data_IF_321662121434
#
_entry.id   IF_321662121434
#
_cell.length_a   1.000
_cell.length_b   1.000
_cell.length_c   1.000
_cell.angle_alpha   90.00
_cell.angle_beta   90.00
_cell.angle_gamma   90.00
#
_symmetry.space_group_name_H-M   'P 1'
#
loop_
_entity.id
_entity.type
_entity.pdbx_description
1 polymer ?
#
# COMPACT_ATOMS: atom_id res chain seq x y z
N UNK A 1 -11.16 -16.30 3.69
CA UNK A 1 -11.99 -14.96 2.65
C UNK A 1 -10.68 -14.78 1.94
N UNK A 2 -10.58 -14.10 0.88
CA UNK A 2 -9.91 -13.64 -0.35
C UNK A 2 -8.90 -12.54 0.55
N UNK A 3 -7.83 -11.95 0.48
CA UNK A 3 -7.26 -11.08 0.71
C UNK A 3 -6.51 -10.61 -0.50
N UNK A 4 -7.09 -8.95 -0.61
CA UNK A 4 -6.82 -8.30 -2.13
C UNK A 4 -5.12 -7.38 -1.94
N UNK A 5 -4.41 -7.75 -2.27
CA UNK A 5 -3.10 -6.64 -2.58
C UNK A 5 -2.80 -5.79 -3.27
N UNK A 6 -2.84 -4.60 -3.22
CA UNK A 6 -3.05 -3.29 -4.47
C UNK A 6 -1.25 -3.11 -4.43
N UNK A 7 -1.07 -3.66 -5.66
CA UNK A 7 0.57 -3.22 -5.55
C UNK A 7 1.03 -1.99 -6.71
N UNK A 8 1.37 -1.00 -6.01
CA UNK A 8 1.61 0.32 -6.41
C UNK A 8 3.52 0.01 -7.20
N UNK A 9 3.22 0.34 -8.59
CA UNK A 9 4.82 0.05 -9.23
C UNK A 9 5.75 1.73 -8.61
N UNK A 10 6.89 1.48 -9.27
CA UNK A 10 7.70 2.68 -9.63
C UNK A 10 7.84 3.60 -10.28
N UNK A 11 8.30 4.67 -10.34
CA UNK A 11 8.33 5.76 -11.54
C UNK A 11 9.82 5.15 -12.19
N UNK A 12 9.09 5.57 -13.65
CA UNK A 12 10.36 5.64 -14.86
C UNK A 12 9.42 5.19 -15.89
N UNK A 13 9.91 5.73 -17.13
CA UNK A 13 9.28 4.79 -17.93
C UNK A 13 9.38 2.99 -18.43
N UNK A 14 8.39 2.29 -18.57
CA UNK A 14 8.34 0.95 -18.56
C UNK A 14 7.76 0.20 -16.92
N UNK A 15 7.92 1.39 -15.79
CA UNK A 15 8.06 1.37 -14.21
C UNK A 15 6.76 -0.29 -14.20
N UNK A 16 5.92 0.33 -15.00
CA UNK A 16 4.77 -0.79 -14.34
C UNK A 16 4.85 -1.83 -14.84
N UNK A 17 5.62 -2.31 -16.02
CA UNK A 17 5.74 -3.63 -16.81
C UNK A 17 7.27 -4.27 -16.27
N UNK A 18 7.92 -3.31 -15.82
CA UNK A 18 9.18 -4.33 -14.83
C UNK A 18 8.47 -4.62 -13.07
N UNK A 19 7.58 -4.05 -12.88
CA UNK A 19 7.01 -4.32 -11.44
C UNK A 19 5.86 -4.96 -11.53
N UNK A 20 5.38 -5.18 -13.45
CA UNK A 20 4.55 -6.40 -12.93
C UNK A 20 5.02 -7.59 -13.13
N UNK A 21 6.34 -7.95 -12.94
CA UNK A 21 7.06 -9.47 -12.35
C UNK A 21 7.43 -9.60 -10.95
N UNK A 22 7.11 -8.31 -10.18
CA UNK A 22 7.85 -8.73 -8.68
C UNK A 22 6.35 -8.71 -8.39
N UNK A 23 4.97 -7.95 -8.90
CA UNK A 23 3.71 -8.35 -8.75
C UNK A 23 3.42 -9.83 -8.95
N UNK A 24 4.16 -10.54 -10.33
CA UNK A 24 3.81 -11.67 -10.25
C UNK A 24 4.67 -12.80 -9.51
N UNK A 25 5.28 -11.96 -9.22
CA UNK A 25 6.25 -13.03 -8.20
C UNK A 25 6.01 -13.10 -6.58
N UNK A 26 4.97 -12.02 -6.07
CA UNK A 26 4.52 -11.97 -5.02
C UNK A 26 3.13 -12.70 -5.15
N UNK A 27 2.45 -12.58 -6.37
CA UNK A 27 0.99 -13.66 -6.33
C UNK A 27 1.50 -15.18 -6.22
N UNK A 28 2.12 -15.40 -6.92
CA UNK A 28 2.97 -16.79 -7.06
C UNK A 28 3.13 -17.19 -5.44
N UNK A 29 3.98 -16.63 -4.92
CA UNK A 29 4.17 -16.77 -3.15
C UNK A 29 3.21 -16.57 -2.58
N UNK A 30 2.24 -15.88 -2.67
CA UNK A 30 1.31 -15.72 -1.74
C UNK A 30 0.04 -16.61 -1.90
N UNK A 31 -0.39 -17.31 -3.15
CA UNK A 31 -1.04 -18.00 -3.68
C UNK A 31 -2.35 -17.98 -3.71
N UNK A 32 -3.21 -19.26 -4.08
CA UNK A 32 -4.67 -18.81 -4.69
C UNK A 32 -5.68 -18.01 -3.84
N UNK A 33 -5.48 -17.43 -2.19
CA UNK A 33 -5.81 -16.81 -1.18
C UNK A 33 -6.02 -15.87 -1.47
N UNK A 34 -5.13 -15.11 -2.33
CA UNK A 34 -4.62 -13.40 -2.33
C UNK A 34 -4.80 -13.18 -3.68
N UNK A 35 -5.36 -12.31 -4.12
CA UNK A 35 -5.94 -11.69 -5.30
C UNK A 35 -4.73 -10.56 -5.45
N UNK A 36 -3.90 -10.53 -6.40
CA UNK A 36 -3.05 -9.07 -6.40
C UNK A 36 -3.13 -8.50 -8.14
N UNK A 37 -3.69 -6.78 -7.52
CA UNK A 37 -3.72 -5.76 -8.74
C UNK A 37 -2.94 -5.23 -8.79
N UNK A 38 -2.38 -5.07 -9.85
CA UNK A 38 -1.22 -3.61 -10.12
C UNK A 38 -1.90 -2.34 -10.98
N UNK A 39 -2.43 -1.36 -10.42
CA UNK A 39 -3.12 -0.31 -11.46
C UNK A 39 -1.94 -0.04 -12.22
N UNK A 40 -2.29 0.12 -12.99
CA UNK A 40 -1.57 1.59 -14.56
C UNK A 40 -1.18 2.86 -13.33
N UNK A 41 -0.28 3.10 -13.41
CA UNK A 41 -0.33 4.36 -12.82
C UNK A 41 0.10 5.44 -13.85
N UNK A 42 -0.28 6.55 -14.00
CA UNK A 42 -0.47 7.67 -15.10
C UNK A 42 0.84 8.29 -15.23
N UNK A 43 1.54 8.46 -16.50
CA UNK A 43 2.47 9.11 -17.05
C UNK A 43 3.66 8.18 -16.31
N UNK A 44 4.11 6.94 -16.41
CA UNK A 44 4.79 6.46 -15.30
C UNK A 44 6.33 7.37 -15.42
N UNK A 45 6.54 7.59 -16.78
CA UNK A 45 7.83 9.00 -17.07
C UNK A 45 7.99 9.81 -16.35
N UNK A 46 6.97 10.67 -15.89
CA UNK A 46 7.12 12.18 -15.79
C UNK A 46 5.97 11.92 -14.38
N UNK A 47 6.20 10.88 -13.14
CA UNK A 47 5.21 10.58 -12.22
C UNK A 47 4.61 12.06 -11.66
N UNK A 48 3.73 12.32 -11.11
CA UNK A 48 3.18 13.76 -10.80
C UNK A 48 1.77 13.03 -9.47
N UNK A 49 2.72 13.65 -8.70
CA UNK A 49 1.52 13.70 -6.78
C UNK A 49 -0.05 13.79 -7.21
N UNK A 50 -0.18 15.20 -7.82
CA UNK A 50 -1.53 15.60 -8.36
C UNK A 50 -2.46 14.55 -8.89
N UNK A 51 -1.86 13.69 -9.59
CA UNK A 51 -2.18 12.46 -10.28
C UNK A 51 -2.42 11.67 -10.08
N UNK A 52 -1.19 10.83 -9.58
CA UNK A 52 -0.99 9.53 -8.40
C UNK A 52 -1.21 9.43 -7.42
N UNK A 53 -1.48 10.22 -6.29
CA UNK A 53 -2.41 10.18 -5.39
C UNK A 53 -3.94 9.68 -5.38
N UNK A 54 -4.80 10.11 -6.11
CA UNK A 54 -5.97 10.34 -6.73
C UNK A 54 -6.38 8.66 -7.13
N UNK A 55 -5.25 8.33 -8.00
CA UNK A 55 -5.33 6.86 -8.55
C UNK A 55 -5.02 5.66 -7.86
N UNK A 56 -4.09 5.88 -6.59
CA UNK A 56 -3.83 5.80 -5.33
C UNK A 56 -5.57 5.04 -4.67
N UNK A 57 -5.94 6.49 -4.46
CA UNK A 57 -7.06 5.95 -3.53
C UNK A 57 -8.47 5.08 -4.52
N UNK A 58 -8.37 5.65 -5.54
CA UNK A 58 -9.49 4.71 -6.51
C UNK A 58 -9.29 3.40 -6.42
N UNK A 59 -7.94 2.53 -6.73
CA UNK A 59 -7.13 1.76 -6.53
C UNK A 59 -7.54 0.70 -5.12
N UNK A 60 -7.24 1.55 -4.14
CA UNK A 60 -7.45 1.17 -2.70
C UNK A 60 -8.84 0.39 -2.36
N UNK A 61 -9.63 2.22 -3.16
CA UNK A 61 -11.37 1.64 -2.41
C UNK A 61 -12.18 0.53 -3.65
N UNK A 62 -11.62 0.45 -5.06
CA UNK A 62 -11.59 -1.01 -5.60
C UNK A 62 -11.53 -2.69 -5.54
N UNK A 63 -10.79 -2.19 -4.24
CA UNK A 63 -9.89 -3.87 -3.68
C UNK A 63 -10.81 -3.76 -2.38
N UNK A 64 -11.34 -4.87 -2.62
CA UNK A 64 -12.10 -6.02 -1.70
C UNK A 64 -13.50 -5.54 -1.76
N UNK A 65 -14.06 -4.64 -2.91
CA UNK A 65 -15.23 -4.55 -2.97
C UNK A 65 -16.16 -5.65 -4.07
N UNK A 66 -16.61 -6.59 -3.18
CA UNK A 66 -17.25 -7.47 -3.97
C UNK A 66 -18.26 -7.11 -5.37
N UNK A 67 -17.44 -7.53 -6.39
CA UNK A 67 -18.57 -7.18 -7.73
C UNK A 67 -18.91 -8.53 -7.58
N UNK A 68 -19.89 -8.36 -7.34
CA UNK A 68 -21.43 -9.36 -7.70
C UNK A 68 -21.84 -9.04 -9.10
N UNK A 69 -21.93 -10.17 -9.80
CA UNK A 69 -22.63 -9.75 -11.21
C UNK A 69 -23.66 -9.15 -11.07
N UNK A 70 -23.33 -8.16 -11.47
CA UNK A 70 -24.43 -7.17 -12.36
C UNK A 70 -26.16 -6.45 -11.77
N UNK A 71 -26.15 -6.25 -10.07
CA UNK A 71 -26.95 -5.92 -10.05
C UNK A 71 -27.83 -5.35 -11.10
N UNK A 72 -28.98 -6.30 -11.03
CA UNK A 72 -30.18 -6.08 -11.65
C UNK A 72 -31.29 -5.05 -10.84
N UNK A 73 -31.29 -3.96 -11.23
CA UNK A 73 -32.17 -2.89 -10.59
C UNK A 73 -33.71 -3.51 -9.87
N UNK A 74 -34.05 -3.33 -8.44
CA UNK A 74 -34.86 -3.67 -8.10
C UNK A 74 -35.36 -2.73 -6.79
N UNK A 75 -36.22 -1.68 -7.20
CA UNK A 75 -35.81 -0.67 -6.10
C UNK A 75 -36.54 -1.48 -4.62
N UNK A 76 -36.14 -1.04 -3.83
CA UNK A 76 -36.84 -1.23 -2.07
C UNK A 76 -36.21 0.09 -1.20
N UNK A 77 -37.15 0.51 -1.01
CA UNK A 77 -37.40 2.09 0.02
C UNK A 77 -37.29 1.28 1.53
N UNK A 78 -36.12 1.24 2.11
CA UNK A 78 -35.97 0.89 3.92
C UNK A 78 -35.64 2.15 4.99
N UNK A 79 -35.80 1.47 5.64
CA UNK A 79 -35.68 3.10 6.61
C UNK A 79 -34.56 2.92 7.90
N UNK A 80 -34.51 4.03 8.78
CA UNK A 80 -33.34 3.90 9.52
C UNK A 80 -32.47 3.13 10.20
N UNK A 81 -31.81 2.44 10.47
CA UNK A 81 -31.12 1.87 11.68
C UNK A 81 -29.59 2.57 12.17
N UNK A 82 -29.15 2.55 13.03
CA UNK A 82 -28.08 3.52 13.32
C UNK A 82 -27.67 1.71 14.28
N UNK A 83 -26.51 1.56 13.00
CA UNK A 83 -25.66 0.21 13.35
C UNK A 83 -24.88 0.66 14.48
N UNK A 84 -24.04 0.20 15.35
CA UNK A 84 -23.21 0.19 16.88
C UNK A 84 -22.42 -0.46 15.78
N UNK A 85 -21.52 0.68 15.48
CA UNK A 85 -20.04 0.72 15.51
C UNK A 85 -18.99 -0.48 15.98
N UNK A 86 -19.61 -1.51 16.67
CA UNK A 86 -18.49 -2.23 17.96
C UNK A 86 -18.26 -3.27 17.24
N UNK A 87 -18.61 -4.06 16.37
CA UNK A 87 -18.31 -5.28 16.09
C UNK A 87 -17.87 -5.64 14.83
N UNK A 88 -17.09 -4.82 13.87
CA UNK A 88 -17.28 -4.98 12.38
C UNK A 88 -16.09 -5.59 12.00
N UNK A 89 -14.75 -5.85 12.31
CA UNK A 89 -13.57 -5.66 12.55
C UNK A 89 -13.14 -7.49 12.14
N UNK A 90 -13.92 -8.18 12.88
CA UNK A 90 -13.71 -9.62 12.67
C UNK A 90 -13.98 -10.40 11.36
N UNK A 91 -14.78 -9.84 10.78
CA UNK A 91 -15.14 -10.43 9.29
C UNK A 91 -14.73 -9.27 8.42
N UNK A 92 -14.35 -8.07 8.80
CA UNK A 92 -13.67 -7.08 7.59
C UNK A 92 -12.30 -7.53 7.08
N UNK A 93 -13.14 -7.49 5.97
CA UNK A 93 -11.97 -8.53 4.25
C UNK A 93 -10.74 -7.18 4.44
N UNK A 94 -9.57 -8.21 4.74
CA UNK A 94 -7.99 -7.61 4.51
C UNK A 94 -7.61 -7.04 3.34
N UNK A 95 -7.06 -5.95 3.42
CA UNK A 95 -6.16 -5.24 2.17
C UNK A 95 -4.79 -5.13 2.66
N UNK A 96 -3.88 -5.67 1.81
CA UNK A 96 -2.65 -4.91 1.98
C UNK A 96 -2.04 -4.14 0.56
N UNK A 97 -1.30 -3.54 1.42
CA UNK A 97 -1.01 -2.42 0.16
C UNK A 97 0.57 -2.08 -0.23
N UNK A 98 1.37 -2.73 -0.77
CA UNK A 98 2.73 -3.05 -1.71
C UNK A 98 2.87 -1.35 -2.35
N UNK A 99 3.96 -1.10 -2.09
CA UNK A 99 4.94 -0.01 -2.88
C UNK A 99 6.13 -0.31 -3.11
N UNK A 100 6.29 0.05 -4.56
CA UNK A 100 7.66 -0.25 -5.06
C UNK A 100 8.76 1.21 -5.03
N UNK A 101 9.88 1.52 -4.91
CA UNK A 101 10.24 2.08 -5.24
C UNK A 101 9.17 3.72 -4.80
N UNK A 102 9.45 4.89 -5.69
CA UNK A 102 8.89 5.75 -6.16
C UNK A 102 7.06 5.88 -5.77
N UNK A 103 6.24 4.37 -6.04
CA UNK A 103 4.89 3.86 -6.13
C UNK A 103 5.39 3.78 -4.32
N UNK A 104 6.08 2.96 -3.65
CA UNK A 104 6.16 3.01 -2.06
C UNK A 104 6.30 4.30 -1.35
N UNK A 105 6.80 5.68 -1.78
CA UNK A 105 6.87 6.72 -1.33
C UNK A 105 5.84 7.47 -1.56
N UNK A 106 4.62 7.22 -3.10
CA UNK A 106 3.31 7.87 -3.11
C UNK A 106 2.67 7.00 -1.89
N UNK A 107 2.65 6.12 -1.46
CA UNK A 107 1.63 5.10 -0.80
C UNK A 107 1.88 5.70 0.59
N UNK A 108 2.91 6.16 1.33
CA UNK A 108 3.21 6.47 2.39
C UNK A 108 2.55 8.05 2.35
N UNK A 109 2.94 8.98 1.34
CA UNK A 109 2.24 10.16 0.86
C UNK A 109 0.75 10.11 1.37
N UNK A 110 0.43 9.16 0.26
CA UNK A 110 -1.43 8.96 0.25
C UNK A 110 -1.61 9.20 1.82
N UNK A 111 -1.48 8.26 2.35
CA UNK A 111 -1.71 7.77 3.55
C UNK A 111 -1.78 8.58 4.96
N UNK A 112 -0.64 9.22 4.60
CA UNK A 112 -0.10 10.81 5.59
C UNK A 112 -0.95 11.92 5.68
N UNK A 113 -1.34 12.28 4.22
CA UNK A 113 -1.86 13.46 3.47
C UNK A 113 -3.63 13.44 4.02
N UNK A 114 -3.80 14.27 4.70
CA UNK A 114 -5.06 14.61 5.80
C UNK A 114 -5.49 15.66 4.72
N UNK A 115 -4.98 16.20 4.02
CA UNK A 115 -5.72 17.48 3.04
C UNK A 115 -6.31 16.74 1.97
N UNK A 116 -5.77 15.67 1.23
CA UNK A 116 -7.00 15.16 0.16
C UNK A 116 -7.88 14.12 0.49
N UNK A 117 -8.06 14.02 2.13
CA UNK A 117 -9.16 13.31 2.15
C UNK A 117 -10.36 14.49 3.02
N UNK A 118 -9.76 15.53 2.64
CA UNK A 118 -10.83 16.52 2.99
C UNK A 118 -11.70 17.39 2.05
N UNK A 119 -11.66 16.87 0.87
CA UNK A 119 -12.24 18.12 -0.26
C UNK A 119 -13.53 16.71 -0.93
N UNK A 120 -13.29 16.03 -0.57
CA UNK A 120 -14.33 14.89 -0.89
C UNK A 120 -14.75 13.88 0.45
N UNK A 121 -15.45 15.02 1.10
CA UNK A 121 -16.49 14.72 2.24
C UNK A 121 -16.29 13.16 3.00
N UNK A 122 -15.75 13.22 4.13
CA UNK A 122 -16.05 12.86 5.39
C UNK A 122 -16.18 11.42 5.82
N UNK A 123 -16.23 10.12 4.36
CA UNK A 123 -16.46 9.28 3.98
C UNK A 123 -15.25 8.54 3.86
N UNK A 124 -14.04 9.14 2.80
CA UNK A 124 -13.06 8.53 2.37
C UNK A 124 -11.63 8.95 3.58
N UNK A 125 -12.08 8.76 4.87
CA UNK A 125 -10.56 8.37 5.47
C UNK A 125 -9.91 7.15 4.44
N UNK A 126 -9.11 6.61 4.56
CA UNK A 126 -8.09 5.66 4.23
C UNK A 126 -8.32 4.81 4.84
N UNK A 127 -8.57 5.40 6.47
CA UNK A 127 -9.07 4.35 8.14
C UNK A 127 -10.27 3.85 7.22
N UNK A 128 -11.20 4.31 6.73
CA UNK A 128 -12.90 4.41 7.00
C UNK A 128 -13.07 3.82 5.43
N UNK A 129 -12.64 2.28 5.55
CA UNK A 129 -12.94 0.92 4.42
C UNK A 129 -13.97 0.10 4.76
N UNK A 130 -15.41 0.89 4.84
CA UNK A 130 -16.82 0.05 5.52
C UNK A 130 -16.11 -1.47 5.27
N UNK A 131 -16.53 -2.45 6.48
CA UNK A 131 -15.86 -3.81 6.27
C UNK A 131 -14.66 -4.61 5.60
N UNK A 132 -13.74 -3.27 5.67
CA UNK A 132 -12.70 -3.80 5.06
C UNK A 132 -11.47 -2.94 5.89
N UNK A 133 -10.40 -4.08 6.42
CA UNK A 133 -9.20 -3.26 7.11
C UNK A 133 -7.82 -3.36 6.26
N UNK A 134 -7.25 -2.37 6.59
CA UNK A 134 -5.64 -2.30 5.73
C UNK A 134 -4.79 -3.03 6.65
N UNK A 135 -4.35 -4.44 6.39
CA UNK A 135 -3.90 -5.05 7.43
C UNK A 135 -2.11 -5.29 7.60
N UNK A 136 -1.41 -4.82 5.77
CA UNK A 136 -0.51 -4.03 5.96
C UNK A 136 -0.12 -3.37 5.04
N UNK A 137 0.96 -2.75 5.03
CA UNK A 137 1.59 -1.87 4.30
C UNK A 137 3.22 -2.39 4.00
N UNK A 138 3.59 -2.38 3.02
CA UNK A 138 4.68 -2.68 2.87
C UNK A 138 5.24 -2.06 1.81
N UNK A 139 6.68 -1.56 2.18
CA UNK A 139 7.67 -0.76 1.00
C UNK A 139 8.76 -1.17 0.60
N UNK A 140 9.21 -1.34 -0.14
CA UNK A 140 9.78 -1.86 -0.95
C UNK A 140 11.28 -0.86 -1.56
N UNK A 141 12.13 -0.90 -1.32
CA UNK A 141 13.50 0.52 -2.05
C UNK A 141 12.95 1.68 -2.12
N UNK A 142 12.02 1.72 -1.53
CA UNK A 142 11.75 3.45 -1.21
C UNK A 142 12.27 4.15 -0.96
N UNK A 143 12.55 5.69 -1.63
CA UNK A 143 13.81 6.43 -1.59
C UNK A 143 12.79 7.19 -0.32
N UNK A 144 13.83 7.79 0.82
CA UNK A 144 13.37 8.30 1.85
C UNK A 144 13.79 10.27 1.58
N UNK A 145 13.02 10.89 1.61
CA UNK A 145 12.71 12.51 1.11
C UNK A 145 14.10 13.29 2.47
N UNK A 146 15.14 14.22 1.14
CA UNK A 146 16.53 13.78 2.14
C UNK A 146 17.17 13.14 3.03
N UNK A 147 16.80 12.20 2.12
CA UNK A 147 17.93 11.22 2.77
C UNK A 147 19.50 11.02 2.39
N UNK A 148 19.56 11.54 1.26
CA UNK A 148 20.98 12.34 0.71
C UNK A 148 20.78 13.36 -0.66
N UNK A 149 21.35 14.41 -0.78
CA UNK A 149 21.24 14.78 -2.03
C UNK A 149 20.80 14.70 -2.92
N UNK A 150 20.82 13.50 -3.61
CA UNK A 150 20.05 13.25 -4.51
C UNK A 150 18.54 12.86 -4.68
N UNK A 151 18.22 12.76 -3.42
CA UNK A 151 16.87 12.82 -2.91
C UNK A 151 16.12 13.69 -2.15
N UNK A 152 16.52 14.97 -2.56
CA UNK A 152 16.21 16.03 -2.74
C UNK A 152 15.51 17.11 -3.63
N UNK A 153 14.17 16.89 -3.69
CA UNK A 153 13.29 17.90 -5.08
C UNK A 153 12.56 18.40 -3.85
N UNK A 154 12.13 19.74 -4.65
CA UNK A 154 10.97 20.09 -4.35
C UNK A 154 9.18 19.68 -4.64
N UNK A 155 8.47 19.67 -3.49
CA UNK A 155 7.20 18.36 -3.41
C UNK A 155 7.36 17.00 -2.94
N UNK A 156 8.99 16.54 -2.90
CA UNK A 156 8.93 15.47 -2.32
C UNK A 156 9.34 15.74 -1.13
N UNK A 157 8.56 15.35 -0.04
CA UNK A 157 8.30 15.67 1.17
C UNK A 157 7.29 14.77 2.36
N UNK A 158 7.52 14.37 3.16
CA UNK A 158 6.94 13.57 4.28
C UNK A 158 6.40 14.35 5.47
N UNK A 159 5.46 14.08 6.21
CA UNK A 159 5.06 14.64 7.42
C UNK A 159 6.18 14.07 8.65
N UNK A 160 6.78 15.04 9.59
CA UNK A 160 7.91 14.53 10.50
C UNK A 160 7.29 13.36 11.71
N UNK A 161 5.90 13.60 11.42
CA UNK A 161 4.89 12.20 12.14
C UNK A 161 4.64 11.61 11.61
N UNK A 162 5.16 11.05 10.54
CA UNK A 162 4.66 9.87 9.36
C UNK A 162 4.11 8.67 10.09
N UNK A 163 4.86 8.44 11.34
CA UNK A 163 4.01 7.19 11.97
C UNK A 163 2.62 6.86 12.66
N UNK A 164 2.50 7.91 13.02
CA UNK A 164 1.22 8.19 13.87
C UNK A 164 0.23 8.84 12.69
N UNK A 165 0.50 9.22 11.65
CA UNK A 165 -0.81 9.06 10.56
C UNK A 165 -0.82 7.94 9.76
N UNK A 166 0.22 6.72 9.59
CA UNK A 166 -0.54 5.42 9.15
C UNK A 166 -1.44 4.99 9.66
N UNK A 167 -2.32 4.02 9.07
CA UNK A 167 -3.09 3.27 9.78
C UNK A 167 -2.96 2.66 10.63
N UNK A 168 -3.42 3.03 12.01
CA UNK A 168 -2.93 2.35 13.31
C UNK A 168 -3.09 1.11 13.81
N UNK A 169 -3.74 0.18 12.88
CA UNK A 169 -3.94 -1.39 12.94
C UNK A 169 -3.30 -2.27 12.01
N UNK A 170 -2.45 -1.49 10.89
CA UNK A 170 -1.76 -1.75 9.96
C UNK A 170 -0.05 -2.12 10.38
N UNK A 171 0.20 -3.66 10.04
CA UNK A 171 1.57 -3.93 9.97
C UNK A 171 2.34 -3.12 9.09
N UNK A 172 3.33 -2.09 9.33
CA UNK A 172 4.09 -1.26 8.38
C UNK A 172 5.27 -2.07 8.12
N UNK A 173 5.54 -2.43 6.62
CA UNK A 173 7.20 -3.28 6.82
C UNK A 173 7.93 -2.59 5.69
N UNK A 174 9.60 -2.78 6.36
CA UNK A 174 10.09 -2.03 5.12
C UNK A 174 10.96 -2.70 4.39
N UNK A 175 11.22 -2.70 3.42
CA UNK A 175 12.17 -3.39 2.87
C UNK A 175 13.32 -3.08 2.20
N UNK A 176 14.70 -3.27 2.34
CA UNK A 176 15.44 -2.56 1.22
C UNK A 176 16.47 -3.60 0.94
N UNK A 177 17.48 -3.90 0.09
CA UNK A 177 18.29 -4.71 -0.33
C UNK A 177 20.07 -3.97 -0.22
N UNK A 178 20.50 -4.58 0.52
CA UNK A 178 22.03 -3.60 0.73
C UNK A 178 23.13 -3.64 -0.67
N UNK A 179 22.68 -4.60 -1.82
CA UNK A 179 23.27 -4.57 -2.91
C UNK A 179 22.57 -3.24 -3.69
N UNK A 180 21.52 -2.38 -3.32
CA UNK A 180 20.45 -1.71 -4.30
C UNK A 180 21.31 -0.44 -4.48
N UNK A 181 21.59 -0.33 -5.89
CA UNK A 181 22.44 0.69 -6.59
C UNK A 181 21.83 2.11 -7.14
N UNK A 182 20.37 2.02 -6.63
CA UNK A 182 19.63 3.09 -7.40
C UNK A 182 19.15 3.79 -5.99
N UNK A 183 18.38 2.98 -4.95
CA UNK A 183 18.26 3.38 -3.67
C UNK A 183 19.02 3.18 -2.33
N UNK A 184 19.89 4.43 -1.90
CA UNK A 184 20.61 3.81 -1.20
C UNK A 184 20.33 2.76 0.53
N UNK A 185 20.68 1.67 0.87
CA UNK A 185 20.07 0.91 1.75
C UNK A 185 19.95 1.60 2.88
N UNK A 186 20.54 2.79 3.18
CA UNK A 186 20.17 3.45 4.52
C UNK A 186 18.87 4.28 4.37
N UNK A 187 18.45 4.63 3.43
CA UNK A 187 17.03 4.91 3.27
C UNK A 187 15.80 4.61 3.93
N UNK A 188 15.99 2.64 3.83
CA UNK A 188 15.19 1.68 5.35
C UNK A 188 15.32 2.21 6.31
N UNK A 189 16.42 2.77 7.15
CA UNK A 189 16.31 3.32 8.29
C UNK A 189 15.97 4.50 8.77
N UNK A 190 16.17 5.37 7.91
CA UNK A 190 15.43 6.75 8.03
C UNK A 190 13.84 6.47 7.58
N UNK A 191 13.34 5.68 7.02
CA UNK A 191 11.82 5.28 7.48
C UNK A 191 11.68 4.68 8.97
N UNK A 192 12.42 3.91 8.90
CA UNK A 192 12.17 3.27 10.37
C UNK A 192 12.65 3.97 11.46
N UNK A 193 13.06 5.35 11.37
CA UNK A 193 13.07 6.05 12.19
C UNK A 193 12.10 7.25 12.30
N UNK A 194 11.17 7.17 11.34
CA UNK A 194 10.31 8.14 10.86
C UNK A 194 9.06 7.18 11.42
N UNK A 195 8.90 6.19 11.71
CA UNK A 195 7.52 5.10 11.42
C UNK A 195 8.34 4.31 12.77
N UNK A 196 8.25 4.17 13.80
CA UNK A 196 9.30 3.27 14.86
C UNK A 196 8.91 2.30 15.31
N UNK A 197 7.21 2.34 14.85
CA UNK A 197 6.39 1.28 14.62
C UNK A 197 6.66 0.02 13.65
N UNK A 198 7.38 0.59 12.52
CA UNK A 198 7.47 -0.76 11.44
C UNK A 198 8.74 -2.20 11.66
N UNK A 199 8.08 -2.63 10.97
CA UNK A 199 9.09 -4.13 11.21
C UNK A 199 9.77 -3.81 9.50
N UNK A 200 11.71 -3.98 9.82
CA UNK A 200 12.59 -3.88 8.67
C UNK A 200 12.91 -4.79 8.38
N UNK A 201 13.44 -5.60 6.75
CA UNK A 201 13.55 -6.20 6.33
C UNK A 201 15.07 -6.18 5.44
N UNK A 202 16.30 -6.71 5.23
CA UNK A 202 17.42 -6.76 4.80
C UNK A 202 17.53 -7.87 3.47
N UNK A 203 17.32 -7.16 2.77
CA UNK A 203 17.50 -8.04 1.85
C UNK A 203 18.61 -8.00 0.74
N UNK A 204 18.84 -8.79 -0.38
CA UNK A 204 19.88 -9.49 -1.38
C UNK A 204 19.07 -8.72 -2.90
N UNK A 205 19.95 -8.35 -3.99
CA UNK A 205 18.64 -8.80 -5.35
C UNK A 205 18.97 -7.35 -6.24
N UNK A 206 19.27 -6.25 -5.41
CA UNK A 206 19.52 -4.88 -6.05
C UNK A 206 18.24 -4.07 -5.90
N UNK A 207 18.09 -2.88 -6.37
CA UNK A 207 16.94 -2.83 -6.20
C UNK A 207 15.23 -3.46 -6.77
N UNK A 208 14.58 -4.39 -7.60
CA UNK A 208 13.82 -4.80 -7.56
C UNK A 208 14.09 -6.79 -6.66
N UNK A 209 14.86 -6.61 -6.04
CA UNK A 209 15.02 -7.57 -4.76
C UNK A 209 15.60 -8.90 -6.02
N UNK A 210 16.29 -9.20 -7.06
CA UNK A 210 16.28 -9.85 -8.07
C UNK A 210 15.04 -10.38 -8.90
N UNK A 211 13.45 -9.81 -8.72
CA UNK A 211 12.59 -10.42 -9.52
C UNK A 211 11.91 -11.47 -8.10
N UNK A 212 12.11 -11.77 -6.93
CA UNK A 212 11.46 -12.29 -5.75
C UNK A 212 11.02 -11.81 -4.49
N UNK A 213 9.83 -11.72 -4.49
CA UNK A 213 8.97 -11.25 -3.33
C UNK A 213 8.94 -12.24 -2.42
N UNK A 214 9.64 -13.40 -2.43
CA UNK A 214 8.77 -14.33 -1.29
C UNK A 214 9.02 -13.84 0.29
N UNK A 215 10.48 -12.79 0.50
CA UNK A 215 10.17 -12.39 1.57
C UNK A 215 8.90 -11.83 2.25
N UNK A 216 8.65 -10.79 1.50
CA UNK A 216 7.56 -9.88 1.36
C UNK A 216 6.36 -10.96 1.49
N UNK A 217 5.88 -12.11 0.45
CA UNK A 217 4.72 -12.55 0.90
C UNK A 217 4.70 -13.54 2.09
N UNK A 218 6.20 -13.64 2.47
CA UNK A 218 6.02 -14.50 3.84
C UNK A 218 5.61 -13.50 4.81
N UNK A 219 5.93 -12.39 4.87
CA UNK A 219 5.52 -11.51 6.16
C UNK A 219 4.11 -11.45 5.70
N UNK A 220 3.67 -11.08 4.60
CA UNK A 220 1.98 -10.92 4.71
C UNK A 220 1.02 -11.89 4.87
N UNK A 221 2.07 -13.47 4.64
CA UNK A 221 0.97 -14.50 5.15
C UNK A 221 0.70 -14.50 6.70
N UNK A 222 1.95 -14.57 6.99
CA UNK A 222 2.04 -14.48 8.47
C UNK A 222 1.59 -13.35 9.41
N UNK A 223 1.30 -12.14 9.18
CA UNK A 223 0.14 -10.99 9.24
C UNK A 223 -1.32 -11.59 8.94
N UNK A 224 -1.73 -12.00 8.08
CA UNK A 224 -3.00 -12.39 7.89
C UNK A 224 -3.47 -13.29 8.33
N UNK A 225 -2.27 -14.29 8.80
CA UNK A 225 -2.88 -15.88 9.67
C UNK A 225 -3.25 -15.23 11.34
N UNK A 226 -2.16 -14.34 11.43
CA UNK A 226 -2.40 -13.63 12.71
C UNK A 226 -3.30 -13.05 13.32
N UNK A 227 -4.10 -12.24 11.92
CA UNK A 227 -5.19 -11.59 12.48
C UNK A 227 -6.75 -12.71 12.24
N UNK A 228 -6.24 -13.89 11.43
CA UNK A 228 -7.72 -14.29 11.25
C UNK A 228 -7.80 -15.64 12.59
N UNK A 229 -6.93 -16.14 13.38
CA UNK A 229 -6.64 -16.24 14.74
C UNK A 229 -6.88 -15.56 15.64
N UNK A 230 -7.58 -14.38 15.93
CA UNK A 230 -7.94 -13.70 16.76
C UNK A 230 -9.79 -13.83 16.52
#
# INVERSE_FOLDING_TARGET
>A
MTTHVVFLQGGGAGAHAADALLAESLGRHLGAGYIVDIPLMPNEDEPDDEIWLPEIGEAIARAGSRRGPADSDSGGIDSGGIESAGTDLVDAESIVLVGHSLGGYLLLKYLSDNHLIADHASERRANHLPGRRIAAVCVIAAPFPGGDPAWTFDGFELPRNLGALLPAEAAVLLYASEDDAIVPFAHRDLYAAAIPQAITRTTFGGHQLANDLQVVAADIRSIIDALSAR
#
